data_IF_740187770264
#
_entry.id   IF_740187770264
#
_cell.length_a   1.000
_cell.length_b   1.000
_cell.length_c   1.000
_cell.angle_alpha   90.00
_cell.angle_beta   90.00
_cell.angle_gamma   90.00
#
_symmetry.space_group_name_H-M   'P 1'
#
loop_
_entity.id
_entity.type
_entity.pdbx_description
1 polymer ?
#
# COMPACT_ATOMS: atom_id res chain seq x y z
N UNK A 1 33.40 62.10 -53.12
CA UNK A 1 33.40 62.63 -51.53
C UNK A 1 32.30 62.36 -50.92
N UNK A 2 32.90 60.38 -50.11
CA UNK A 2 32.42 60.80 -49.07
C UNK A 2 31.23 60.57 -48.17
N UNK A 3 30.66 59.82 -47.52
CA UNK A 3 30.73 58.56 -47.15
C UNK A 3 29.51 58.05 -46.76
N UNK A 4 29.22 56.63 -46.36
CA UNK A 4 28.46 55.78 -46.28
C UNK A 4 28.24 55.88 -45.03
N UNK A 5 26.71 55.93 -45.05
CA UNK A 5 25.65 55.58 -43.45
C UNK A 5 25.12 54.33 -43.48
N UNK A 6 25.86 52.80 -42.96
CA UNK A 6 24.25 51.99 -42.38
C UNK A 6 23.79 52.31 -41.22
N UNK A 7 22.06 52.46 -41.64
CA UNK A 7 21.58 52.39 -39.95
C UNK A 7 21.62 50.65 -39.80
N UNK A 8 22.22 50.52 -39.06
CA UNK A 8 22.02 49.02 -38.47
C UNK A 8 21.07 49.11 -37.85
N UNK A 9 20.25 47.96 -38.33
CA UNK A 9 18.58 47.50 -38.07
C UNK A 9 19.07 46.54 -37.03
N UNK A 10 18.68 46.80 -35.27
CA UNK A 10 18.51 45.26 -34.83
C UNK A 10 17.65 44.93 -34.98
N UNK A 11 17.26 43.37 -35.29
CA UNK A 11 16.39 43.25 -35.07
C UNK A 11 16.33 42.26 -33.77
N UNK A 12 15.45 42.92 -32.74
CA UNK A 12 15.46 42.48 -31.64
C UNK A 12 14.52 41.52 -31.76
N UNK A 13 14.90 40.21 -31.64
CA UNK A 13 14.50 38.73 -31.82
C UNK A 13 13.58 38.87 -30.24
N UNK A 14 12.20 39.19 -30.44
CA UNK A 14 11.71 38.59 -29.04
C UNK A 14 11.84 37.31 -29.31
N UNK A 15 12.35 36.65 -28.26
CA UNK A 15 12.41 35.26 -27.94
C UNK A 15 11.33 35.05 -26.82
N UNK A 16 10.10 35.38 -27.46
CA UNK A 16 9.25 34.56 -26.52
C UNK A 16 9.61 33.77 -25.89
N UNK A 17 9.42 33.34 -24.44
CA UNK A 17 9.56 31.81 -23.87
C UNK A 17 8.93 31.17 -24.22
N UNK A 18 9.17 30.06 -25.36
CA UNK A 18 8.22 28.80 -25.48
C UNK A 18 8.33 28.58 -24.06
N UNK A 19 7.48 29.22 -23.00
CA UNK A 19 6.51 28.25 -22.19
C UNK A 19 6.44 26.13 -22.85
N UNK A 20 7.54 26.01 -21.92
CA UNK A 20 7.41 24.47 -22.42
C UNK A 20 6.42 24.21 -20.84
N UNK A 21 5.79 23.32 -21.74
CA UNK A 21 4.36 23.11 -20.74
C UNK A 21 4.97 21.70 -20.80
N UNK A 22 5.74 21.60 -19.89
CA UNK A 22 5.84 20.62 -18.59
C UNK A 22 4.56 20.44 -18.34
N UNK A 23 3.57 19.69 -19.06
CA UNK A 23 2.77 18.86 -18.47
C UNK A 23 3.86 17.97 -17.44
N UNK A 24 3.80 18.24 -16.15
CA UNK A 24 3.95 17.43 -15.48
C UNK A 24 2.71 16.98 -14.93
N UNK A 25 2.48 15.86 -15.68
CA UNK A 25 2.13 14.90 -15.49
C UNK A 25 2.35 13.98 -14.09
N UNK A 26 2.12 14.44 -12.97
CA UNK A 26 2.50 13.79 -11.92
C UNK A 26 1.98 12.45 -11.88
N UNK A 27 2.05 11.53 -12.90
CA UNK A 27 1.70 10.38 -12.74
C UNK A 27 1.88 9.84 -11.02
N UNK A 28 1.87 10.19 -10.49
CA UNK A 28 1.56 9.28 -8.92
C UNK A 28 1.89 8.15 -9.31
N UNK A 29 3.24 8.03 -9.19
CA UNK A 29 3.16 6.36 -9.18
C UNK A 29 2.98 5.48 -8.45
N UNK A 30 2.06 4.31 -8.85
CA UNK A 30 1.28 3.82 -8.71
C UNK A 30 1.75 3.19 -7.07
N UNK A 31 1.76 2.95 -6.15
CA UNK A 31 2.02 2.50 -4.94
C UNK A 31 1.94 1.27 -5.05
N UNK A 32 2.19 0.12 -5.24
CA UNK A 32 1.81 -1.48 -4.70
C UNK A 32 2.04 -1.70 -3.41
N UNK A 33 1.13 -2.30 -3.35
CA UNK A 33 1.21 -2.66 -1.88
C UNK A 33 1.63 -3.89 -1.71
N UNK A 34 2.07 -4.67 -0.67
CA UNK A 34 1.98 -5.81 -0.54
C UNK A 34 0.86 -6.79 -0.07
N UNK A 35 0.42 -8.05 -0.40
CA UNK A 35 -0.04 -8.85 -0.26
C UNK A 35 -0.09 -10.08 0.27
N UNK A 36 -0.90 -10.52 0.98
CA UNK A 36 -0.81 -12.13 1.63
C UNK A 36 -1.90 -12.64 1.36
N UNK A 37 -2.36 -14.23 0.99
CA UNK A 37 -3.43 -15.24 0.97
C UNK A 37 -3.12 -15.45 2.76
N UNK A 38 -4.13 -15.59 3.64
CA UNK A 38 -4.10 -15.74 4.75
C UNK A 38 -5.61 -16.76 4.67
N UNK A 39 -5.90 -17.91 5.49
CA UNK A 39 -6.96 -18.64 5.75
C UNK A 39 -7.39 -17.93 7.03
N UNK A 40 -8.60 -17.58 7.25
CA UNK A 40 -9.80 -17.62 8.14
C UNK A 40 -10.97 -18.84 8.43
N UNK A 41 -11.34 -18.55 9.49
CA UNK A 41 -12.78 -19.68 10.16
C UNK A 41 -13.59 -18.53 9.84
N UNK A 42 -14.84 -19.12 9.48
CA UNK A 42 -16.25 -18.88 9.77
C UNK A 42 -16.47 -19.11 10.75
N UNK A 43 -18.04 -18.57 11.09
CA UNK A 43 -18.54 -19.29 12.30
C UNK A 43 -18.76 -20.44 12.58
N UNK A 44 -19.09 -21.19 11.52
CA UNK A 44 -19.13 -23.09 11.91
C UNK A 44 -17.29 -23.38 11.89
N UNK A 45 -16.43 -22.79 11.59
CA UNK A 45 -15.15 -23.25 12.16
C UNK A 45 -14.54 -23.50 10.79
N UNK A 46 -15.45 -23.93 9.79
CA UNK A 46 -14.76 -23.89 7.95
C UNK A 46 -13.83 -22.81 7.37
N UNK A 47 -12.64 -23.62 6.90
CA UNK A 47 -11.31 -22.19 6.34
C UNK A 47 -12.25 -21.58 5.05
N UNK A 48 -11.87 -20.67 5.00
CA UNK A 48 -11.91 -19.26 3.99
C UNK A 48 -10.39 -18.87 3.79
N UNK A 49 -10.39 -19.25 2.29
CA UNK A 49 -8.77 -17.87 2.01
C UNK A 49 -9.28 -16.74 1.42
N UNK A 50 -8.78 -15.66 2.44
CA UNK A 50 -8.93 -14.20 1.75
C UNK A 50 -7.70 -13.50 1.19
N UNK A 51 -7.66 -12.49 0.81
CA UNK A 51 -6.40 -12.00 0.97
C UNK A 51 -6.57 -10.48 1.82
N UNK A 52 -5.47 -10.59 2.10
CA UNK A 52 -5.05 -9.36 3.43
C UNK A 52 -3.56 -8.54 2.98
N UNK A 53 -4.01 -7.15 3.24
CA UNK A 53 -2.70 -6.57 2.69
C UNK A 53 -2.39 -6.00 3.74
N UNK A 54 -0.84 -5.84 3.47
CA UNK A 54 0.03 -5.67 4.54
C UNK A 54 0.17 -4.14 5.07
N UNK A 55 -0.09 -3.36 5.81
CA UNK A 55 0.07 -2.18 6.33
C UNK A 55 0.36 -1.24 7.40
N UNK A 56 1.82 -1.46 7.56
CA UNK A 56 2.76 -0.75 8.57
C UNK A 56 2.52 0.53 8.60
N UNK A 57 1.57 1.77 7.86
CA UNK A 57 0.84 2.40 8.42
C UNK A 57 0.14 2.85 9.14
N UNK A 58 -0.92 1.19 9.37
CA UNK A 58 -2.01 1.44 10.60
C UNK A 58 -1.24 0.49 11.78
N UNK A 59 -1.88 1.36 12.69
CA UNK A 59 -1.43 0.19 14.07
C UNK A 59 -2.55 -0.91 13.92
N UNK A 60 -3.62 -0.43 13.43
CA UNK A 60 -5.05 -1.63 13.35
C UNK A 60 -5.03 -2.43 12.49
N UNK A 61 -5.60 -3.42 12.94
CA UNK A 61 -6.10 -4.42 11.58
C UNK A 61 -7.37 -4.29 11.35
N UNK A 62 -8.14 -4.26 10.03
CA UNK A 62 -9.56 -4.28 9.39
C UNK A 62 -10.10 -5.29 8.95
N UNK A 63 -11.29 -5.24 8.85
CA UNK A 63 -12.33 -6.15 7.84
C UNK A 63 -13.44 -5.47 7.20
N UNK A 64 -13.37 -5.81 6.08
CA UNK A 64 -14.66 -5.48 5.43
C UNK A 64 -16.03 -5.55 5.54
N UNK A 65 -16.84 -5.13 6.06
CA UNK A 65 -18.26 -5.81 6.17
C UNK A 65 -18.88 -6.68 5.33
N UNK A 66 -18.65 -6.56 4.06
CA UNK A 66 -18.53 -7.81 3.37
C UNK A 66 -17.97 -9.01 3.42
N UNK A 67 -17.09 -9.10 4.10
CA UNK A 67 -16.10 -10.01 4.48
C UNK A 67 -16.79 -10.70 5.85
N UNK A 68 -17.11 -9.90 7.11
CA UNK A 68 -17.88 -10.41 8.12
C UNK A 68 -18.87 -10.78 8.06
N UNK A 69 -19.67 -10.64 6.86
CA UNK A 69 -21.28 -11.05 6.64
C UNK A 69 -20.52 -12.33 5.95
N UNK A 70 -19.97 -12.79 4.86
CA UNK A 70 -19.23 -13.61 4.22
C UNK A 70 -19.13 -14.90 5.45
N UNK A 71 -18.34 -14.63 6.47
CA UNK A 71 -17.90 -15.71 7.26
C UNK A 71 -19.30 -15.67 8.69
N UNK A 72 -19.86 -14.82 7.95
CA UNK A 72 -21.28 -15.16 9.29
C UNK A 72 -20.33 -14.98 10.56
N UNK A 73 -19.66 -13.83 11.38
CA UNK A 73 -19.34 -13.61 12.28
C UNK A 73 -20.31 -12.70 13.18
N UNK A 74 -20.47 -12.95 14.74
CA UNK A 74 -20.91 -12.17 15.42
C UNK A 74 -20.09 -10.94 15.89
N UNK A 75 -20.67 -9.72 15.94
CA UNK A 75 -19.85 -8.45 16.82
C UNK A 75 -18.87 -9.21 17.93
N UNK A 76 -18.18 -8.97 18.60
CA UNK A 76 -17.53 -9.34 20.11
C UNK A 76 -17.50 -8.04 20.82
N UNK A 77 -17.65 -7.45 20.27
CA UNK A 77 -17.75 -5.93 21.44
C UNK A 77 -17.67 -4.55 19.65
N UNK A 78 -17.94 -3.07 20.55
CA UNK A 78 -18.18 -2.02 19.91
C UNK A 78 -17.31 -1.12 20.13
N UNK A 79 -16.63 0.28 19.28
CA UNK A 79 -15.90 1.27 19.50
C UNK A 79 -16.55 2.20 18.65
N UNK A 80 -15.48 3.56 18.98
CA UNK A 80 -15.49 4.34 17.74
C UNK A 80 -14.25 4.78 17.93
N UNK A 81 -13.89 5.20 16.39
CA UNK A 81 -12.69 5.30 15.69
C UNK A 81 -12.10 6.74 15.37
N UNK A 82 -11.30 7.56 14.70
CA UNK A 82 -11.03 8.07 13.95
C UNK A 82 -10.54 7.44 12.58
N UNK A 83 -11.33 7.53 11.46
CA UNK A 83 -10.88 6.67 10.55
C UNK A 83 -10.01 7.68 9.24
N UNK A 84 -8.90 7.43 8.90
CA UNK A 84 -8.24 8.05 7.86
C UNK A 84 -8.17 7.44 7.01
N UNK A 85 -8.91 7.31 5.52
CA UNK A 85 -9.08 6.39 4.79
C UNK A 85 -8.04 6.52 3.84
N UNK A 86 -7.93 5.56 2.60
CA UNK A 86 -6.85 6.08 1.41
C UNK A 86 -7.24 7.12 0.65
N UNK A 87 -8.41 7.31 0.66
CA UNK A 87 -8.92 7.93 -0.37
C UNK A 87 -9.92 9.81 -0.19
N UNK A 88 -9.52 9.69 1.62
CA UNK A 88 -9.98 10.87 2.14
C UNK A 88 -8.65 11.47 3.34
N UNK A 89 -8.03 12.21 3.30
CA UNK A 89 -6.97 12.95 3.96
C UNK A 89 -7.71 13.56 5.54
N UNK A 90 -9.02 13.77 5.38
CA UNK A 90 -9.71 13.83 6.36
C UNK A 90 -9.65 12.62 8.04
N UNK A 91 -9.66 12.74 8.68
CA UNK A 91 -10.17 11.99 10.14
C UNK A 91 -11.64 12.02 9.80
N UNK A 92 -12.40 10.91 9.73
CA UNK A 92 -13.88 10.94 9.95
C UNK A 92 -14.22 10.33 11.38
N UNK A 93 -14.93 10.41 12.04
CA UNK A 93 -15.08 9.90 13.17
C UNK A 93 -16.12 8.77 12.92
N UNK A 94 -16.00 7.57 13.35
CA UNK A 94 -16.85 6.46 12.81
C UNK A 94 -16.97 5.48 14.21
N UNK A 95 -18.62 4.88 14.53
CA UNK A 95 -19.05 3.91 15.08
C UNK A 95 -18.69 2.96 14.52
N UNK A 96 -18.24 1.74 14.94
CA UNK A 96 -17.83 0.80 14.32
C UNK A 96 -17.95 -0.68 15.28
N UNK A 97 -17.79 -2.33 14.91
CA UNK A 97 -17.66 -3.31 15.69
C UNK A 97 -15.99 -3.75 15.60
N UNK A 98 -15.78 -4.07 16.69
CA UNK A 98 -14.90 -5.56 16.78
C UNK A 98 -15.28 -6.52 16.60
N UNK A 99 -14.72 -7.11 15.73
CA UNK A 99 -14.93 -8.96 15.45
C UNK A 99 -13.21 -10.06 15.39
N UNK A 100 -13.86 -11.06 16.74
CA UNK A 100 -12.88 -12.22 16.59
C UNK A 100 -12.65 -12.61 15.56
N UNK A 101 -11.72 -12.63 14.42
CA UNK A 101 -11.51 -13.68 13.26
C UNK A 101 -10.29 -14.28 13.96
N UNK A 102 -10.13 -15.91 13.36
CA UNK A 102 -10.00 -17.29 13.55
C UNK A 102 -8.98 -17.19 12.36
N UNK A 103 -7.47 -16.69 12.31
CA UNK A 103 -6.84 -17.24 11.19
C UNK A 103 -6.39 -18.33 11.78
N UNK A 104 -5.54 -19.05 10.64
CA UNK A 104 -4.70 -20.28 10.77
C UNK A 104 -3.46 -19.86 10.07
N UNK A 105 -2.72 -19.72 10.75
CA UNK A 105 -1.23 -19.80 11.02
C UNK A 105 -0.13 -20.36 11.53
N UNK A 106 0.97 -21.47 10.56
CA UNK A 106 1.70 -22.19 10.69
C UNK A 106 0.90 -23.70 11.59
N UNK A 107 -0.07 -24.19 10.92
CA UNK A 107 -1.01 -25.38 11.42
C UNK A 107 -1.63 -24.57 12.63
N UNK A 108 -1.96 -23.25 13.30
CA UNK A 108 -2.38 -23.18 14.43
C UNK A 108 -3.59 -22.42 14.28
N UNK A 109 -4.16 -22.30 15.07
CA UNK A 109 -5.56 -21.18 14.87
C UNK A 109 -5.23 -20.10 16.05
N UNK A 110 -5.52 -18.95 15.21
CA UNK A 110 -4.92 -18.18 16.26
C UNK A 110 -6.08 -16.95 16.15
N UNK A 111 -6.50 -16.26 17.35
CA UNK A 111 -7.39 -14.99 17.03
C UNK A 111 -7.11 -14.18 17.37
N UNK A 112 -7.33 -13.13 15.99
CA UNK A 112 -6.87 -11.88 15.92
C UNK A 112 -8.54 -10.72 15.84
N UNK A 113 -7.97 -9.60 16.44
CA UNK A 113 -9.23 -8.47 16.22
C UNK A 113 -9.22 -8.15 15.22
N UNK A 114 -10.31 -7.31 14.76
CA UNK A 114 -10.33 -6.82 13.50
C UNK A 114 -11.37 -5.72 13.58
N UNK A 115 -11.30 -4.37 13.40
CA UNK A 115 -11.69 -2.94 13.38
C UNK A 115 -12.75 -3.42 11.99
N UNK A 116 -14.36 -3.52 12.07
CA UNK A 116 -14.89 -3.50 10.55
C UNK A 116 -15.13 -1.99 9.92
N UNK A 117 -15.00 -2.14 8.89
CA UNK A 117 -14.76 -0.81 8.23
C UNK A 117 -15.81 -0.75 6.79
N UNK A 118 -16.59 0.00 6.61
CA UNK A 118 -17.50 0.36 5.20
C UNK A 118 -17.34 -0.89 3.93
N UNK A 119 -15.85 -0.26 3.92
CA UNK A 119 -14.91 -0.57 2.01
C UNK A 119 -13.78 -1.08 3.06
N UNK A 120 -12.58 -1.76 1.97
CA UNK A 120 -11.30 -1.51 1.58
C UNK A 120 -11.11 -1.23 0.15
N UNK A 121 -10.05 -0.51 -0.13
CA UNK A 121 -9.43 -0.08 -1.36
C UNK A 121 -9.50 -1.50 -2.28
N UNK A 122 -10.22 -1.32 -3.48
CA UNK A 122 -9.87 -2.39 -4.25
C UNK A 122 -9.30 -2.00 -5.69
N UNK A 123 -9.08 -2.94 -6.50
CA UNK A 123 -8.74 -2.90 -7.09
C UNK A 123 -7.02 -2.36 -7.53
N UNK A 124 -6.37 -2.88 -6.24
CA UNK A 124 -5.25 -2.21 -5.55
C UNK A 124 -3.80 -2.75 -6.30
N UNK A 125 -3.06 -2.32 -7.13
CA UNK A 125 -2.24 -3.03 -7.71
C UNK A 125 -1.18 -3.33 -5.99
N UNK A 126 -0.67 -5.00 -6.46
CA UNK A 126 -0.13 -5.65 -5.42
C UNK A 126 0.89 -5.99 -5.63
N UNK A 127 1.72 -6.87 -4.93
CA UNK A 127 2.84 -7.90 -5.24
C UNK A 127 2.29 -8.69 -3.77
N UNK A 128 2.49 -10.18 -4.32
CA UNK A 128 1.71 -11.51 -3.34
C UNK A 128 3.56 -11.75 -2.94
N UNK A 129 3.35 -11.73 -1.21
CA UNK A 129 4.45 -12.29 -0.45
C UNK A 129 4.94 -13.54 -0.67
N UNK A 130 4.31 -14.43 -1.01
CA UNK A 130 4.37 -15.71 -1.37
C UNK A 130 4.93 -15.56 -2.74
N UNK A 131 5.61 -14.62 -3.67
CA UNK A 131 5.34 -14.80 -5.02
C UNK A 131 7.06 -15.05 -4.67
N UNK A 132 7.57 -15.68 -5.20
CA UNK A 132 9.54 -16.62 -5.44
C UNK A 132 9.97 -15.34 -5.89
N UNK A 133 9.40 -14.20 -6.50
CA UNK A 133 10.48 -13.11 -7.39
C UNK A 133 10.44 -12.06 -6.27
N UNK A 134 9.99 -11.76 -4.88
CA UNK A 134 10.22 -11.70 -4.17
C UNK A 134 11.81 -11.51 -3.65
N UNK A 135 12.35 -12.82 -3.86
CA UNK A 135 13.52 -12.76 -3.36
C UNK A 135 14.26 -12.43 -4.92
N UNK A 136 14.37 -12.20 -5.20
CA UNK A 136 15.11 -11.15 -6.00
C UNK A 136 15.36 -9.78 -5.74
N UNK A 137 14.85 -9.26 -4.74
CA UNK A 137 14.33 -7.87 -4.27
C UNK A 137 15.98 -8.13 -3.35
N UNK A 138 16.22 -9.41 -2.64
CA UNK A 138 17.56 -9.76 -2.27
C UNK A 138 19.21 -9.90 -2.89
N UNK A 139 18.91 -9.91 -4.12
CA UNK A 139 19.85 -9.89 -4.93
C UNK A 139 19.72 -8.57 -5.67
N UNK A 140 18.88 -8.02 -6.00
CA UNK A 140 18.76 -6.70 -6.90
C UNK A 140 17.86 -5.81 -6.29
N UNK A 141 18.10 -4.76 -5.92
CA UNK A 141 17.08 -3.80 -5.15
C UNK A 141 16.76 -2.30 -6.48
N UNK A 142 16.72 -3.31 -7.38
CA UNK A 142 16.02 -2.92 -8.77
C UNK A 142 15.11 -3.43 -9.24
N UNK A 143 15.13 -4.43 -8.84
CA UNK A 143 14.27 -5.91 -9.53
C UNK A 143 12.66 -5.46 -9.49
N UNK A 144 12.21 -5.26 -10.62
CA UNK A 144 10.74 -5.08 -11.16
C UNK A 144 9.76 -6.29 -10.96
N UNK A 145 8.95 -6.22 -9.70
CA UNK A 145 8.47 -7.51 -9.05
C UNK A 145 7.03 -7.54 -9.55
N UNK A 146 6.61 -8.87 -10.15
CA UNK A 146 5.08 -8.74 -10.86
C UNK A 146 4.28 -8.02 -10.25
N UNK A 147 3.17 -7.18 -10.63
CA UNK A 147 1.96 -6.71 -10.09
C UNK A 147 0.55 -7.66 -10.43
N UNK A 148 0.58 -7.31 -9.52
CA UNK A 148 -1.28 -8.13 -9.54
C UNK A 148 -2.36 -7.43 -9.13
N UNK A 149 -3.60 -7.04 -9.65
CA UNK A 149 -4.51 -6.50 -9.03
C UNK A 149 -5.29 -7.42 -7.82
N UNK A 150 -5.12 -6.82 -7.26
CA UNK A 150 -6.09 -7.93 -5.78
C UNK A 150 -7.00 -6.84 -5.01
N UNK A 151 -7.86 -7.36 -4.76
CA UNK A 151 -8.85 -7.17 -3.71
C UNK A 151 -9.51 -7.68 -2.28
N UNK A 152 -8.45 -6.91 -1.67
CA UNK A 152 -8.46 -7.51 -0.31
C UNK A 152 -9.88 -7.09 0.24
N UNK A 153 -9.99 -7.96 1.45
CA UNK A 153 -11.00 -8.25 2.30
C UNK A 153 -10.42 -7.76 4.23
N UNK A 154 -9.22 -7.96 3.78
CA UNK A 154 -8.66 -7.72 5.54
C UNK A 154 -7.13 -6.77 5.07
N UNK A 155 -7.27 -5.45 6.13
CA UNK A 155 -5.85 -4.60 6.14
C UNK A 155 -5.18 -5.26 7.21
N UNK A 156 -4.23 -5.53 7.19
CA UNK A 156 -3.60 -6.35 8.86
C UNK A 156 -2.48 -4.97 9.32
N UNK A 157 -2.94 -4.39 10.48
CA UNK A 157 -1.74 -3.57 11.00
C UNK A 157 -0.64 -4.18 11.68
N UNK A 158 0.30 -3.15 12.02
CA UNK A 158 1.27 -3.50 13.06
C UNK A 158 1.47 -4.18 14.04
N UNK A 159 -0.16 -3.94 14.49
CA UNK A 159 -0.01 -5.01 15.86
C UNK A 159 -0.27 -6.32 16.05
N UNK A 160 -0.96 -6.69 13.96
CA UNK A 160 -1.13 -7.97 14.21
C UNK A 160 0.21 -8.62 12.99
N UNK A 161 0.50 -7.62 12.52
CA UNK A 161 1.77 -8.07 11.75
C UNK A 161 2.66 -8.75 11.78
N UNK A 162 3.15 -9.19 12.68
CA UNK A 162 4.36 -10.25 14.04
C UNK A 162 3.42 -11.37 13.56
N UNK A 163 2.35 -11.59 14.29
CA UNK A 163 1.49 -12.70 14.39
C UNK A 163 1.41 -13.12 13.33
N UNK A 164 1.08 -12.72 11.73
CA UNK A 164 0.57 -13.21 10.77
C UNK A 164 2.30 -13.39 9.72
N UNK A 165 2.78 -12.19 10.21
CA UNK A 165 3.87 -12.79 8.83
C UNK A 165 5.53 -13.76 9.76
N UNK A 166 5.00 -14.32 11.32
CA UNK A 166 6.12 -15.27 11.82
C UNK A 166 7.41 -14.77 12.41
N UNK A 167 7.96 -15.32 13.21
CA UNK A 167 9.41 -14.51 13.93
C UNK A 167 10.03 -14.67 12.11
N UNK A 168 10.69 -13.61 12.17
CA UNK A 168 11.12 -13.10 10.73
C UNK A 168 12.47 -12.29 11.23
N UNK A 169 13.41 -12.88 10.84
CA UNK A 169 15.49 -12.70 11.05
C UNK A 169 15.35 -11.26 10.11
N UNK A 170 15.94 -10.08 9.71
CA UNK A 170 15.85 -9.14 9.74
C UNK A 170 17.49 -9.10 8.92
N UNK A 171 17.87 -9.98 7.97
CA UNK A 171 19.42 -9.42 7.48
C UNK A 171 19.16 -8.02 6.82
N UNK A 172 20.23 -7.18 7.38
CA UNK A 172 20.21 -5.97 7.07
C UNK A 172 20.78 -5.66 6.18
N UNK A 173 19.90 -5.07 4.57
CA UNK A 173 20.87 -4.57 3.23
C UNK A 173 22.08 -4.55 3.52
N UNK A 174 22.50 -4.54 3.11
CA UNK A 174 24.44 -3.70 3.03
C UNK A 174 24.02 -2.45 2.68
N UNK A 175 24.24 -1.43 3.39
CA UNK A 175 24.10 -0.21 2.81
C UNK A 175 25.32 0.31 1.80
N UNK A 176 25.88 0.49 1.05
CA UNK A 176 26.95 1.20 0.04
C UNK A 176 26.69 2.11 -0.20
N UNK A 177 26.98 3.20 0.62
CA UNK A 177 26.77 4.55 0.70
C UNK A 177 27.86 5.08 -0.04
N UNK A 178 27.45 5.59 -0.79
CA UNK A 178 28.23 6.60 -2.20
C UNK A 178 29.50 6.79 -1.36
N UNK A 179 30.55 6.13 -1.82
CA UNK A 179 31.31 6.99 -1.39
C UNK A 179 32.10 8.35 -1.86
N UNK A 180 31.84 9.46 -1.85
CA UNK A 180 32.37 10.85 -1.93
C UNK A 180 34.06 10.17 -1.19
N UNK A 181 34.92 9.92 -2.56
CA UNK A 181 36.55 10.01 -1.92
C UNK A 181 37.36 10.63 -2.67
N UNK A 182 37.29 12.15 -2.38
CA UNK A 182 38.75 12.79 -2.68
C UNK A 182 39.07 13.23 -4.21
#
# INVERSE_FOLDING_TARGET
MTTTAYPSQRKEYQVTPKESVHSDTNQQKSVAMLTRRVTVMDSEGRPQSKVAFIDNGSTRSYASRDLIKSLNLAPWDDTSILLQTFANPKLVPMHTELFKVHFQVNGKVIPLILTAVPELPKHIPAVDMEDESIHDLLADPHAVLPRVEENPDILIGLDSMQTLLGKRSVDILPWHGGGMGN
#
